data_IF_830796416844
#
_entry.id   IF_830796416844
#
_cell.length_a   1.000
_cell.length_b   1.000
_cell.length_c   1.000
_cell.angle_alpha   90.00
_cell.angle_beta   90.00
_cell.angle_gamma   90.00
#
_symmetry.space_group_name_H-M   'P 1'
#
loop_
_entity.id
_entity.type
_entity.pdbx_description
1 polymer ?
#
# COMPACT_ATOMS: atom_id res chain seq x y z
N UNK A 1 11.32 -12.08 28.08
CA UNK A 1 10.24 -10.96 28.10
C UNK A 1 9.99 -10.88 27.09
N UNK A 2 8.50 -10.50 26.55
CA UNK A 2 7.78 -10.22 25.53
C UNK A 2 8.80 -9.15 24.95
N UNK A 3 8.61 -8.99 23.32
CA UNK A 3 9.28 -8.55 22.39
C UNK A 3 8.59 -7.30 22.43
N UNK A 4 9.94 -5.94 22.59
CA UNK A 4 9.33 -4.70 22.37
C UNK A 4 8.37 -4.24 21.00
N UNK A 5 8.03 -3.29 21.01
CA UNK A 5 7.81 -2.93 19.42
C UNK A 5 8.72 -2.34 18.92
N UNK A 6 9.77 -1.62 18.86
CA UNK A 6 10.82 -1.43 18.39
C UNK A 6 11.67 -2.59 17.80
N UNK A 7 12.25 -3.46 18.88
CA UNK A 7 12.91 -4.60 18.52
C UNK A 7 12.05 -4.98 17.45
N UNK A 8 10.69 -5.26 17.46
CA UNK A 8 10.43 -6.20 16.79
C UNK A 8 9.63 -5.35 15.02
N UNK A 9 10.04 -4.48 15.27
CA UNK A 9 9.95 -3.38 13.96
C UNK A 9 11.46 -3.50 13.11
N UNK A 10 12.49 -3.43 14.05
CA UNK A 10 13.86 -3.53 13.36
C UNK A 10 14.11 -4.94 12.54
N UNK A 11 13.69 -5.98 13.32
CA UNK A 11 13.52 -7.38 12.97
C UNK A 11 12.39 -7.47 11.36
N UNK A 12 11.26 -6.37 11.57
CA UNK A 12 10.57 -6.74 10.29
C UNK A 12 11.15 -6.30 9.02
N UNK A 13 11.65 -4.86 9.43
CA UNK A 13 12.67 -4.27 8.69
C UNK A 13 13.78 -4.75 7.72
N UNK A 14 14.37 -5.34 8.74
CA UNK A 14 15.74 -6.39 8.37
C UNK A 14 14.84 -7.43 7.39
N UNK A 15 13.80 -8.12 8.19
CA UNK A 15 13.28 -9.06 7.07
C UNK A 15 12.50 -8.65 5.51
N UNK A 16 12.10 -7.58 4.80
CA UNK A 16 11.92 -7.29 4.35
C UNK A 16 12.94 -6.80 3.27
N UNK A 17 14.05 -6.19 3.61
CA UNK A 17 15.28 -5.59 3.26
C UNK A 17 15.89 -6.47 2.46
N UNK A 18 16.37 -7.61 3.43
CA UNK A 18 17.26 -8.68 2.94
C UNK A 18 16.48 -10.19 2.67
N UNK A 19 14.96 -10.31 3.10
CA UNK A 19 14.89 -11.55 2.75
C UNK A 19 15.53 -12.52 3.49
N UNK A 20 16.29 -12.05 4.73
CA UNK A 20 16.85 -12.94 5.31
C UNK A 20 16.22 -13.26 6.91
N UNK A 21 16.48 -15.02 6.95
CA UNK A 21 15.62 -15.48 8.54
C UNK A 21 14.89 -15.94 8.44
N UNK A 22 14.12 -15.93 9.65
CA UNK A 22 13.08 -16.85 8.74
C UNK A 22 11.25 -16.76 9.09
N UNK A 23 10.68 -16.52 7.87
CA UNK A 23 9.27 -15.76 8.01
C UNK A 23 8.60 -16.24 9.35
N UNK A 24 8.77 -17.78 9.20
CA UNK A 24 7.70 -18.50 10.50
C UNK A 24 7.73 -17.72 11.61
N UNK A 25 8.85 -17.77 11.92
CA UNK A 25 9.59 -17.26 13.14
C UNK A 25 8.98 -15.80 13.67
N UNK A 26 9.18 -14.86 12.57
CA UNK A 26 8.80 -13.47 12.59
C UNK A 26 7.16 -13.71 12.77
N UNK A 27 6.24 -14.32 12.04
CA UNK A 27 5.17 -14.33 11.89
C UNK A 27 4.71 -14.51 13.59
N UNK A 28 5.46 -15.76 13.90
CA UNK A 28 5.13 -16.28 15.20
C UNK A 28 5.17 -15.31 16.60
N UNK A 29 6.44 -14.23 16.41
CA UNK A 29 6.69 -12.94 17.09
C UNK A 29 5.75 -11.53 17.23
N UNK A 30 5.46 -11.43 15.80
CA UNK A 30 4.25 -10.56 15.54
C UNK A 30 3.16 -11.10 16.07
N UNK A 31 2.63 -12.59 15.78
CA UNK A 31 1.65 -13.07 16.89
C UNK A 31 1.39 -12.85 17.75
N UNK A 32 2.18 -13.47 18.58
CA UNK A 32 2.69 -12.64 20.30
C UNK A 32 2.66 -11.45 20.56
N UNK A 33 3.50 -10.73 20.14
CA UNK A 33 3.34 -9.48 20.28
C UNK A 33 1.64 -8.63 19.65
N UNK A 34 0.77 -8.95 19.01
CA UNK A 34 -0.68 -8.79 18.54
C UNK A 34 -1.77 -9.39 19.48
N UNK A 35 -1.41 -10.51 20.07
CA UNK A 35 -2.31 -11.28 20.96
C UNK A 35 -1.96 -10.26 22.52
N UNK A 36 -0.88 -9.97 22.82
CA UNK A 36 -0.73 -9.47 23.80
C UNK A 36 -1.70 -7.75 24.05
N UNK A 37 -1.35 -7.31 22.87
CA UNK A 37 -1.77 -5.62 22.79
C UNK A 37 -2.46 -5.36 21.95
N UNK A 38 -3.58 -6.31 20.93
CA UNK A 38 -4.60 -5.71 20.07
C UNK A 38 -5.69 -6.26 21.10
N UNK A 39 -6.12 -6.15 21.89
CA UNK A 39 -7.54 -6.77 22.76
C UNK A 39 -8.97 -6.89 21.15
N UNK A 40 -9.25 -6.70 20.50
CA UNK A 40 -9.72 -7.25 19.66
C UNK A 40 -9.52 -8.14 18.83
N UNK A 41 -8.42 -8.17 18.78
CA UNK A 41 -7.82 -9.19 17.82
C UNK A 41 -7.67 -10.56 18.83
N UNK A 42 -6.88 -10.54 19.67
CA UNK A 42 -6.62 -11.35 21.10
C UNK A 42 -8.25 -11.82 21.07
N UNK A 43 -9.31 -11.22 21.35
CA UNK A 43 -10.76 -11.94 21.59
C UNK A 43 -11.18 -12.45 20.45
N UNK A 44 -10.77 -12.16 19.40
CA UNK A 44 -11.28 -13.23 17.68
C UNK A 44 -10.53 -14.50 18.04
N UNK A 45 -9.32 -14.55 18.50
CA UNK A 45 -8.20 -15.26 18.47
C UNK A 45 -8.46 -16.40 19.72
N UNK A 46 -8.82 -15.85 21.22
CA UNK A 46 -9.26 -16.76 21.86
C UNK A 46 -10.52 -17.41 21.13
N UNK A 47 -12.11 -16.55 20.80
CA UNK A 47 -12.93 -17.36 20.33
C UNK A 47 -12.69 -18.38 19.28
N UNK A 48 -11.65 -18.20 18.44
CA UNK A 48 -11.59 -19.56 17.41
C UNK A 48 -10.10 -20.86 18.38
N UNK A 49 -10.06 -20.74 19.62
CA UNK A 49 -9.53 -21.27 20.52
C UNK A 49 -7.59 -21.32 19.93
N UNK A 50 -7.32 -20.27 19.17
CA UNK A 50 -5.74 -19.98 18.70
C UNK A 50 -5.60 -18.87 19.76
N UNK A 51 -4.17 -20.04 19.95
CA UNK A 51 -3.46 -19.20 21.10
C UNK A 51 -1.81 -19.49 21.00
N UNK A 52 -0.90 -18.32 21.28
CA UNK A 52 0.34 -18.84 20.73
C UNK A 52 1.04 -19.56 21.17
N UNK A 53 0.60 -20.33 22.43
CA UNK A 53 0.95 -21.80 22.93
C UNK A 53 0.30 -22.55 22.10
N UNK A 54 -0.28 -22.85 21.26
CA UNK A 54 -0.76 -24.00 20.30
C UNK A 54 -0.89 -23.97 18.84
N UNK A 55 -0.42 -22.77 18.51
CA UNK A 55 -0.10 -22.37 17.00
C UNK A 55 1.41 -22.56 16.86
N UNK A 56 1.46 -24.25 15.65
CA UNK A 56 2.73 -24.54 15.37
C UNK A 56 3.17 -24.12 14.05
N UNK A 57 2.05 -23.99 13.57
CA UNK A 57 2.80 -23.30 11.89
C UNK A 57 1.89 -22.10 11.56
N UNK A 58 2.75 -21.07 10.80
CA UNK A 58 2.41 -19.88 10.60
C UNK A 58 1.11 -19.54 9.87
N UNK A 59 0.89 -20.60 9.21
CA UNK A 59 -1.09 -20.41 8.40
C UNK A 59 -1.75 -20.25 9.37
N UNK A 60 -1.62 -21.37 10.47
CA UNK A 60 -2.74 -21.62 11.76
C UNK A 60 -3.28 -19.86 12.65
N UNK A 61 -2.25 -18.78 12.22
CA UNK A 61 -2.80 -17.52 12.83
C UNK A 61 -3.67 -17.07 12.24
N UNK A 62 -4.93 -16.47 13.26
CA UNK A 62 -6.01 -15.93 12.28
C UNK A 62 -6.10 -15.01 11.75
N UNK A 63 -6.51 -14.76 10.25
CA UNK A 63 -6.29 -14.15 9.29
C UNK A 63 -7.92 -13.06 9.48
N UNK A 64 -7.80 -12.00 9.71
CA UNK A 64 -8.49 -11.30 9.70
C UNK A 64 -8.97 -10.42 8.99
N UNK A 65 -10.91 -10.79 8.63
CA UNK A 65 -11.33 -9.70 7.46
C UNK A 65 -11.20 -8.08 7.72
N UNK A 66 -11.05 -7.80 6.34
CA UNK A 66 -10.46 -6.41 6.11
C UNK A 66 -12.31 -5.58 6.88
N UNK A 67 -13.57 -6.15 6.84
CA UNK A 67 -14.43 -5.89 7.46
C UNK A 67 -14.17 -5.17 8.95
N UNK A 68 -13.51 -6.10 9.84
CA UNK A 68 -13.42 -5.68 11.15
C UNK A 68 -12.73 -4.30 11.30
N UNK A 69 -11.84 -3.78 10.28
CA UNK A 69 -11.37 -2.45 10.63
C UNK A 69 -12.39 -1.39 10.25
N UNK A 70 -13.68 -1.98 9.83
CA UNK A 70 -14.65 -1.22 9.97
C UNK A 70 -15.35 -0.58 11.26
N UNK A 71 -15.44 -1.66 12.91
CA UNK A 71 -15.81 -1.77 13.90
C UNK A 71 -14.68 -1.72 14.79
N UNK A 72 -13.26 -2.27 14.77
CA UNK A 72 -12.79 -2.26 15.65
C UNK A 72 -11.05 -1.35 15.01
N UNK A 73 -11.27 -0.76 16.43
CA UNK A 73 -9.21 0.10 16.45
C UNK A 73 -8.56 -1.55 16.79
N UNK A 74 -8.06 -1.66 15.92
CA UNK A 74 -7.30 -3.20 15.26
C UNK A 74 -5.72 -2.36 15.40
N UNK A 75 -5.10 -2.24 16.68
CA UNK A 75 -4.12 -1.38 16.92
C UNK A 75 -3.26 -2.73 18.28
N UNK A 76 -2.19 -2.33 18.42
CA UNK A 76 -1.29 -2.64 19.28
C UNK A 76 -1.06 -1.54 20.54
N UNK A 77 -1.11 -0.43 19.83
CA UNK A 77 -1.20 1.34 20.33
C UNK A 77 -2.26 1.58 20.60
N UNK A 78 -2.07 3.22 21.40
CA UNK A 78 -3.21 3.77 21.46
C UNK A 78 -3.43 4.42 20.12
N UNK A 79 -4.70 4.55 19.71
CA UNK A 79 -5.13 4.89 18.38
C UNK A 79 -4.40 6.37 17.74
N UNK A 80 -4.76 7.54 18.85
CA UNK A 80 -4.09 8.68 18.84
C UNK A 80 -3.04 9.24 18.71
N UNK A 81 -1.82 8.15 18.83
CA UNK A 81 -0.15 8.03 19.06
C UNK A 81 -0.14 7.44 17.47
N UNK A 82 -0.75 6.97 16.67
CA UNK A 82 -0.37 6.60 15.20
C UNK A 82 -0.09 8.19 14.16
N UNK A 83 1.15 8.13 13.50
CA UNK A 83 1.96 9.20 13.08
C UNK A 83 0.78 9.34 11.90
N UNK A 84 0.19 8.14 11.01
CA UNK A 84 -0.21 8.03 9.87
C UNK A 84 -1.68 6.93 10.24
N UNK A 85 -2.66 7.97 9.67
CA UNK A 85 -4.21 7.42 9.95
C UNK A 85 -4.63 7.11 8.25
N UNK A 86 -4.57 5.68 8.10
CA UNK A 86 -5.64 5.76 6.22
C UNK A 86 -6.97 4.79 6.58
N UNK A 87 -7.76 5.79 5.40
CA UNK A 87 -9.28 5.83 5.70
C UNK A 87 -9.84 4.98 4.16
N UNK A 88 -10.37 3.78 4.11
CA UNK A 88 -10.80 3.20 3.02
C UNK A 88 -11.89 4.25 2.27
N UNK A 89 -11.45 3.97 0.77
CA UNK A 89 -12.36 4.85 0.00
C UNK A 89 -13.61 5.52 0.42
N UNK A 90 -14.47 4.92 1.47
CA UNK A 90 -16.34 4.60 1.58
C UNK A 90 -17.15 3.77 0.70
N UNK A 91 -18.06 2.95 1.48
CA UNK A 91 -18.83 2.16 0.39
C UNK A 91 -20.36 3.12 0.59
N UNK A 92 -21.52 3.40 0.04
CA UNK A 92 -22.56 3.17 -0.41
C UNK A 92 -23.05 3.66 0.79
N UNK A 93 -22.92 3.28 2.10
CA UNK A 93 -23.22 3.76 3.55
C UNK A 93 -23.20 4.56 4.26
N UNK A 94 -21.90 5.96 3.55
CA UNK A 94 -21.39 6.59 4.19
C UNK A 94 -20.45 7.24 4.99
N UNK A 95 -20.18 8.39 4.86
CA UNK A 95 -18.58 8.68 5.79
C UNK A 95 -18.27 8.41 7.22
N UNK A 96 -19.25 8.23 7.82
CA UNK A 96 -18.99 7.12 9.13
C UNK A 96 -18.95 6.01 9.49
N UNK A 97 -19.01 5.07 8.38
CA UNK A 97 -18.65 3.59 8.33
C UNK A 97 -16.77 3.38 7.32
N UNK A 98 -16.40 3.77 7.20
CA UNK A 98 -14.80 4.04 6.49
C UNK A 98 -13.72 2.91 7.69
N UNK A 99 -13.19 2.27 7.36
CA UNK A 99 -12.84 0.93 7.50
C UNK A 99 -11.10 2.15 7.63
N UNK A 100 -10.54 2.15 8.90
CA UNK A 100 -9.34 3.10 9.79
C UNK A 100 -8.09 1.85 9.62
N UNK A 101 -7.02 2.40 9.24
CA UNK A 101 -5.65 1.56 9.57
C UNK A 101 -4.98 2.74 10.29
N UNK A 102 -4.71 1.96 11.22
CA UNK A 102 -3.17 2.82 12.48
C UNK A 102 -2.18 2.30 11.86
N UNK A 103 -1.30 3.38 11.50
CA UNK A 103 0.05 3.03 11.04
C UNK A 103 1.61 3.27 11.81
N UNK A 104 1.54 2.71 12.85
CA UNK A 104 2.60 3.65 14.17
C UNK A 104 3.64 3.59 13.60
N UNK A 105 4.70 2.73 12.70
CA UNK A 105 5.50 2.90 12.01
C UNK A 105 5.99 3.23 10.77
N UNK A 106 5.47 4.24 10.04
CA UNK A 106 5.79 4.92 8.51
C UNK A 106 6.64 4.23 7.69
N UNK A 107 7.94 4.01 8.43
CA UNK A 107 9.18 3.63 7.83
C UNK A 107 8.82 2.26 7.43
N UNK A 108 8.10 1.18 8.35
CA UNK A 108 7.73 -0.26 7.73
C UNK A 108 7.12 -0.42 6.76
N UNK A 109 5.92 0.90 6.51
CA UNK A 109 4.91 0.93 5.41
C UNK A 109 5.53 1.18 4.08
N UNK A 110 6.60 2.30 4.76
CA UNK A 110 7.52 2.22 3.42
C UNK A 110 8.27 1.68 2.74
N UNK A 111 9.07 0.74 3.84
CA UNK A 111 10.10 -0.20 3.44
C UNK A 111 9.00 -1.29 2.30
N UNK A 112 8.02 -1.80 2.80
CA UNK A 112 7.06 -2.68 2.26
C UNK A 112 6.90 -2.28 1.27
N UNK A 113 6.19 -1.40 0.56
CA UNK A 113 6.09 -0.54 -0.48
C UNK A 113 6.84 -0.55 -1.81
N UNK A 114 8.04 -0.11 -1.07
CA UNK A 114 8.80 0.46 -2.02
C UNK A 114 9.73 -1.16 -2.22
N UNK A 115 10.38 -1.89 -1.45
CA UNK A 115 10.72 -3.16 -1.74
C UNK A 115 9.70 -4.28 -2.89
N UNK A 116 8.76 -4.22 -2.33
CA UNK A 116 7.97 -4.96 -3.29
C UNK A 116 8.15 -4.28 -4.70
N UNK A 117 7.65 -2.63 -5.10
CA UNK A 117 7.63 -2.00 -6.43
C UNK A 117 8.85 -2.45 -6.05
N UNK A 118 10.20 -2.05 -6.06
CA UNK A 118 11.36 -2.32 -6.92
C UNK A 118 11.07 -3.79 -7.55
N UNK A 119 11.33 -4.53 -6.42
CA UNK A 119 11.43 -5.98 -7.25
C UNK A 119 10.01 -6.49 -8.11
N UNK A 120 8.90 -6.07 -8.22
CA UNK A 120 8.42 -6.15 -9.19
C UNK A 120 7.95 -5.78 -10.51
N UNK A 121 7.90 -3.89 -9.95
CA UNK A 121 7.54 -3.01 -10.92
C UNK A 121 9.17 -2.44 -12.05
N UNK A 122 10.25 -2.70 -11.41
CA UNK A 122 11.09 -2.06 -11.55
C UNK A 122 12.97 -3.15 -11.57
N UNK A 123 12.55 -4.25 -12.29
CA UNK A 123 13.53 -5.26 -11.66
C UNK A 123 14.87 -4.74 -12.43
N UNK A 124 14.93 -4.07 -13.48
CA UNK A 124 16.04 -3.81 -13.95
C UNK A 124 16.72 -2.44 -13.40
N UNK A 125 16.11 -1.68 -12.31
CA UNK A 125 17.00 -0.36 -11.49
C UNK A 125 16.74 0.66 -12.53
N UNK A 126 15.67 0.43 -13.51
CA UNK A 126 15.43 1.68 -14.75
C UNK A 126 14.68 3.12 -13.98
N UNK A 127 14.88 3.93 -13.75
CA UNK A 127 14.40 5.11 -13.28
C UNK A 127 13.84 6.01 -14.78
N UNK A 128 12.17 5.34 -14.43
CA UNK A 128 11.34 5.94 -15.79
C UNK A 128 10.48 6.80 -14.92
N UNK A 129 10.13 7.67 -15.82
CA UNK A 129 8.67 8.83 -16.15
C UNK A 129 7.84 8.07 -15.48
N UNK A 130 7.15 8.77 -14.43
CA UNK A 130 5.86 7.76 -13.33
C UNK A 130 4.57 8.97 -14.10
N UNK A 131 4.12 8.69 -15.01
CA UNK A 131 2.72 9.52 -15.14
C UNK A 131 1.31 8.67 -13.98
N UNK A 132 1.12 9.43 -13.00
CA UNK A 132 0.43 9.26 -11.58
C UNK A 132 -1.11 9.70 -12.24
N UNK A 133 -1.80 8.66 -12.32
CA UNK A 133 -3.12 8.90 -12.57
C UNK A 133 -3.97 8.97 -11.26
N UNK A 134 -3.58 9.60 -10.14
CA UNK A 134 -4.12 9.44 -8.76
C UNK A 134 -3.35 11.08 -8.11
N UNK A 135 -4.58 11.35 -7.43
CA UNK A 135 -4.30 12.64 -6.32
C UNK A 135 -2.63 12.55 -5.59
N UNK A 136 -1.65 13.13 -5.57
CA UNK A 136 -0.95 13.16 -4.89
C UNK A 136 -1.06 13.36 -3.41
N UNK A 137 0.06 13.13 -2.38
CA UNK A 137 -0.49 12.71 -0.89
C UNK A 137 -0.81 14.03 -0.03
N UNK A 138 -0.36 15.39 -1.00
CA UNK A 138 -0.96 16.47 -0.06
C UNK A 138 -2.38 17.24 -0.39
N UNK A 139 -2.96 16.39 -1.09
CA UNK A 139 -4.27 16.63 -1.50
C UNK A 139 -5.20 15.26 -1.05
N UNK A 140 -4.74 14.21 -1.02
CA UNK A 140 -5.15 13.08 0.15
C UNK A 140 -4.86 12.80 1.27
N UNK A 141 -4.61 13.50 2.27
CA UNK A 141 -4.14 12.42 3.34
C UNK A 141 -4.31 11.95 4.10
N UNK A 142 -5.19 10.64 3.79
CA UNK A 142 -5.71 9.88 4.39
C UNK A 142 -5.74 8.17 3.47
N UNK A 143 -5.20 8.38 2.16
CA UNK A 143 -4.91 7.34 1.48
C UNK A 143 -4.03 6.73 1.22
N UNK A 144 -4.01 5.37 1.67
CA UNK A 144 -2.64 4.74 1.61
C UNK A 144 -1.93 4.43 0.29
N UNK A 145 -3.11 4.58 -0.77
CA UNK A 145 -2.61 4.45 -2.06
C UNK A 145 -1.64 5.95 -2.62
N UNK A 146 -2.56 6.93 -1.98
CA UNK A 146 -1.53 8.14 -2.52
C UNK A 146 -0.18 8.36 -1.99
N UNK A 147 -0.27 7.99 -0.42
CA UNK A 147 0.96 7.77 0.11
C UNK A 147 1.95 7.19 -0.24
N UNK A 148 1.79 5.72 -1.21
CA UNK A 148 2.31 4.86 -1.71
C UNK A 148 2.95 5.29 -2.64
N UNK A 149 2.12 5.94 -3.64
CA UNK A 149 2.37 6.60 -5.08
C UNK A 149 3.38 7.48 -5.00
N UNK A 150 3.75 8.67 -4.14
CA UNK A 150 4.46 9.77 -4.25
C UNK A 150 5.74 8.94 -3.30
N UNK A 151 5.59 8.07 -2.18
CA UNK A 151 6.95 7.81 -2.29
C UNK A 151 7.50 6.84 -3.17
N UNK A 152 7.23 5.66 -3.52
CA UNK A 152 7.46 5.63 -5.14
C UNK A 152 7.66 6.35 -6.06
N UNK A 153 7.58 7.22 -6.22
CA UNK A 153 7.49 8.09 -7.16
C UNK A 153 9.02 8.93 -7.01
N UNK A 154 9.31 9.11 -5.78
CA UNK A 154 10.29 10.43 -4.69
C UNK A 154 11.22 8.86 -4.78
N UNK A 155 11.12 7.59 -4.46
CA UNK A 155 12.13 6.83 -4.40
C UNK A 155 13.02 6.51 -5.71
N UNK A 156 11.82 6.11 -6.69
CA UNK A 156 12.38 5.64 -8.19
C UNK A 156 11.79 5.94 -9.91
N UNK A 157 10.94 7.48 -9.49
CA UNK A 157 10.57 7.77 -10.50
C UNK A 157 11.96 8.84 -11.07
N UNK A 158 11.68 9.47 -12.01
CA UNK A 158 12.79 10.50 -12.82
C UNK A 158 12.04 11.67 -12.22
N UNK A 159 12.94 12.54 -13.06
CA UNK A 159 12.75 14.04 -12.41
C UNK A 159 11.49 14.75 -13.41
N UNK A 160 10.82 13.74 -14.33
CA UNK A 160 9.76 14.12 -15.33
C UNK A 160 8.51 13.29 -14.51
N UNK A 161 8.49 12.53 -13.58
CA UNK A 161 7.21 11.81 -13.27
C UNK A 161 6.56 13.04 -12.58
N UNK A 162 4.95 12.82 -12.44
CA UNK A 162 3.95 13.62 -12.39
C UNK A 162 2.59 13.15 -11.84
N UNK A 163 1.72 13.47 -11.31
CA UNK A 163 0.54 13.23 -10.73
C UNK A 163 -0.21 14.47 -12.20
N UNK A 164 -1.58 13.45 -12.49
CA UNK A 164 -2.07 13.59 -13.59
C UNK A 164 -3.71 14.17 -12.82
N UNK A 165 -4.08 13.61 -11.70
CA UNK A 165 -5.18 14.30 -10.80
C UNK A 165 -5.03 15.19 -9.88
N UNK A 166 -5.96 16.70 -10.22
CA UNK A 166 -5.79 17.64 -9.37
C UNK A 166 -7.06 18.10 -9.02
N UNK A 167 -7.64 17.94 -7.62
CA UNK A 167 -9.03 18.55 -7.39
C UNK A 167 -10.22 17.81 -7.73
N UNK A 168 -9.60 16.49 -7.46
CA UNK A 168 -10.57 15.09 -8.29
C UNK A 168 -10.94 15.23 -9.39
N UNK A 169 -9.70 15.49 -10.69
CA UNK A 169 -10.28 15.48 -11.60
C UNK A 169 -8.76 15.49 -12.32
N UNK A 170 -9.47 14.17 -13.56
CA UNK A 170 -8.37 13.43 -14.12
C UNK A 170 -7.65 14.38 -15.23
N UNK A 171 -6.57 14.67 -15.41
CA UNK A 171 -5.79 15.48 -16.42
C UNK A 171 -5.96 14.68 -17.52
N UNK A 172 -6.63 14.11 -18.39
CA UNK A 172 -6.52 13.30 -19.34
C UNK A 172 -5.87 13.83 -20.57
N UNK A 173 -6.00 15.21 -20.86
CA UNK A 173 -5.54 15.54 -22.37
C UNK A 173 -4.26 15.72 -22.10
N UNK A 174 -3.51 15.71 -20.38
CA UNK A 174 -2.41 16.38 -20.28
C UNK A 174 -1.45 14.73 -20.91
N UNK A 175 -2.31 13.81 -20.00
CA UNK A 175 -1.80 12.54 -19.63
C UNK A 175 -1.35 11.87 -21.39
N UNK A 176 -2.76 12.12 -22.56
CA UNK A 176 -2.71 11.63 -23.77
C UNK A 176 -1.38 12.86 -24.19
N UNK A 177 -1.37 14.10 -24.19
CA UNK A 177 -0.09 14.72 -25.21
C UNK A 177 1.42 14.03 -24.65
N UNK A 178 1.44 13.95 -23.02
CA UNK A 178 2.78 12.94 -22.71
C UNK A 178 2.93 11.92 -22.82
N UNK A 179 1.77 10.97 -23.18
CA UNK A 179 1.97 9.80 -23.87
C UNK A 179 2.43 9.48 -25.30
N UNK A 180 1.73 10.70 -26.64
CA UNK A 180 2.15 10.76 -27.56
C UNK A 180 3.79 11.80 -27.75
N UNK A 181 3.98 12.41 -26.69
CA UNK A 181 5.35 12.61 -26.82
C UNK A 181 6.56 12.23 -26.12
N UNK A 182 6.70 11.04 -25.58
CA UNK A 182 7.46 10.12 -24.56
C UNK A 182 8.12 9.27 -26.26
N UNK A 183 9.53 9.24 -25.81
CA UNK A 183 10.11 8.49 -26.78
C UNK A 183 10.51 7.26 -26.34
N UNK A 184 10.65 7.53 -24.68
CA UNK A 184 11.38 6.33 -23.56
C UNK A 184 10.08 5.77 -22.99
N UNK A 185 10.35 4.42 -22.56
CA UNK A 185 9.35 3.69 -21.71
C UNK A 185 8.86 4.56 -20.36
N UNK A 186 7.62 4.88 -20.05
CA UNK A 186 6.94 4.80 -18.93
C UNK A 186 5.98 4.43 -18.14
N UNK A 187 6.47 4.80 -16.73
CA UNK A 187 5.35 3.75 -15.83
C UNK A 187 4.14 4.35 -15.50
N UNK A 188 3.20 3.90 -16.15
CA UNK A 188 1.74 4.47 -16.05
C UNK A 188 0.93 3.48 -14.81
N UNK A 189 0.60 5.02 -13.70
CA UNK A 189 0.19 4.26 -12.28
C UNK A 189 -1.28 4.89 -12.17
N UNK A 190 -1.72 4.40 -11.73
CA UNK A 190 -3.33 4.41 -11.26
C UNK A 190 -4.46 3.43 -10.68
N UNK A 191 -5.44 3.99 -10.44
CA UNK A 191 -6.93 2.95 -10.35
C UNK A 191 -7.58 2.55 -11.56
N UNK A 192 -8.13 1.71 -11.20
CA UNK A 192 -8.91 1.17 -12.57
C UNK A 192 -10.03 2.27 -12.98
N UNK A 193 -10.56 3.10 -12.56
CA UNK A 193 -11.46 4.07 -12.75
C UNK A 193 -10.95 5.12 -13.33
N UNK A 194 -9.47 5.61 -12.94
CA UNK A 194 -9.06 6.52 -13.52
C UNK A 194 -8.16 6.07 -15.34
N UNK A 195 -7.95 4.68 -14.92
CA UNK A 195 -7.67 3.86 -16.04
C UNK A 195 -8.53 3.84 -17.57
N UNK A 196 -9.90 3.64 -16.85
CA UNK A 196 -11.16 4.00 -17.54
C UNK A 196 -11.75 5.20 -18.47
N UNK A 197 -11.21 6.00 -17.52
CA UNK A 197 -11.57 7.13 -18.13
C UNK A 197 -10.71 7.70 -19.15
N UNK A 198 -9.53 6.83 -18.82
CA UNK A 198 -8.43 7.41 -20.10
C UNK A 198 -8.75 6.74 -21.31
N UNK A 199 -8.98 5.69 -21.15
CA UNK A 199 -9.43 4.62 -22.07
C UNK A 199 -10.43 5.36 -22.82
N UNK A 200 -11.68 5.29 -22.16
CA UNK A 200 -12.76 5.70 -22.70
C UNK A 200 -12.44 7.19 -23.57
N UNK A 201 -11.58 8.13 -22.76
CA UNK A 201 -11.14 9.80 -23.74
C UNK A 201 -10.22 8.61 -25.03
N UNK A 202 -9.09 7.88 -25.21
CA UNK A 202 -8.61 7.42 -26.24
C UNK A 202 -9.96 6.75 -27.21
N UNK A 203 -10.88 6.07 -26.93
CA UNK A 203 -11.84 5.63 -27.80
C UNK A 203 -12.54 6.77 -28.33
N UNK A 204 -13.38 7.59 -27.64
CA UNK A 204 -13.51 8.92 -28.03
C UNK A 204 -12.21 9.61 -29.58
N UNK A 205 -11.87 9.77 -29.05
CA UNK A 205 -10.46 10.63 -29.63
C UNK A 205 -9.99 9.60 -31.21
N UNK A 206 -10.56 8.61 -30.78
CA UNK A 206 -9.75 7.53 -31.73
C UNK A 206 -8.30 7.65 -31.58
N UNK A 207 -7.93 7.68 -30.50
CA UNK A 207 -6.56 6.92 -30.34
C UNK A 207 -6.38 6.03 -30.25
N UNK A 208 -4.68 5.65 -30.69
CA UNK A 208 -4.31 4.25 -30.85
C UNK A 208 -2.73 4.25 -29.97
N UNK A 209 -2.31 3.72 -29.34
CA UNK A 209 -1.14 3.46 -28.96
C UNK A 209 -0.42 2.10 -28.86
N UNK A 210 0.86 2.20 -29.82
CA UNK A 210 1.30 0.89 -30.02
C UNK A 210 2.41 0.68 -28.43
N UNK A 211 2.20 -0.15 -27.84
CA UNK A 211 2.63 -0.75 -27.03
C UNK A 211 4.44 -1.17 -26.97
N UNK A 212 4.67 -0.61 -26.28
CA UNK A 212 6.09 -1.75 -26.49
C UNK A 212 6.13 -3.79 -26.46
N UNK A 213 7.39 -3.80 -27.45
CA UNK A 213 7.03 -5.48 -27.42
C UNK A 213 7.37 -5.65 -26.50
N UNK A 214 6.88 -6.94 -25.77
CA UNK A 214 7.48 -7.68 -24.48
C UNK A 214 8.84 -8.25 -25.10
N UNK A 215 10.22 -7.86 -24.48
CA UNK A 215 10.91 -8.92 -25.24
C UNK A 215 10.83 -10.53 -23.94
N UNK A 216 10.66 -10.94 -24.41
CA UNK A 216 10.54 -12.60 -23.72
C UNK A 216 11.86 -12.87 -22.97
#
# INVERSE_FOLDING_TARGET
MPMSAVELDERILAFIKSGEGSFEQLAFDVFEYQFANNEPYRQYCMRLNVTPDNVHHWKQIPAVPALAFKFFDLACEPPNDAPLIFLSSGTTQGAHARSKHYVFNPELYRASACEWFKRHVLPDDVRLPFLILFPPWDEMRTSSLAYMLDMVACEFGSDDSAHFVHDGMLMVEQVVRRLMTVDSPVCLLGTSLAFYELLDYCHSQQLRFQLPTVAG
#
